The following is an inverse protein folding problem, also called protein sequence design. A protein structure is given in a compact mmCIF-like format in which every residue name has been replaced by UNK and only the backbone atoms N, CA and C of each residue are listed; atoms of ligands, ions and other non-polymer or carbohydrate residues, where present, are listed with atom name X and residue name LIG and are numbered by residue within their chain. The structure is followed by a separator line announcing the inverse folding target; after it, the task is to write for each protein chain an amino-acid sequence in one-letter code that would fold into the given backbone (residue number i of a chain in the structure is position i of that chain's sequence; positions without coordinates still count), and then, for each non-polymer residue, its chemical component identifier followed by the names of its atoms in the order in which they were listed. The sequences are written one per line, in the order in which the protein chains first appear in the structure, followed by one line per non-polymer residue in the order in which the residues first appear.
data_IF_051425996601
#
_entry.id   IF_051425996601
#
_cell.length_a   1.000
_cell.length_b   1.000
_cell.length_c   1.000
_cell.angle_alpha   90.00
_cell.angle_beta   90.00
_cell.angle_gamma   90.00
#
_symmetry.space_group_name_H-M   'P 1'
#
loop_
_entity.id
_entity.type
_entity.pdbx_description
1 polymer ?
#
# COMPACT_ATOMS: atom_id res chain seq x y z
N UNK A 1 15.81 -45.03 -24.52
CA UNK A 1 14.64 -43.91 -24.71
C UNK A 1 14.39 -43.68 -26.07
N UNK A 2 13.53 -43.86 -26.69
CA UNK A 2 13.22 -43.56 -28.04
C UNK A 2 13.14 -42.21 -28.58
N UNK A 3 13.03 -41.62 -29.63
CA UNK A 3 12.79 -40.46 -30.31
C UNK A 3 11.48 -40.02 -30.36
N UNK A 4 10.16 -40.92 -30.26
CA UNK A 4 9.12 -40.71 -30.30
C UNK A 4 8.61 -40.92 -29.11
N UNK A 5 9.30 -41.07 -27.67
CA UNK A 5 8.90 -40.72 -26.23
C UNK A 5 9.43 -39.39 -25.72
N UNK A 6 10.47 -38.72 -26.58
CA UNK A 6 10.89 -37.13 -26.09
C UNK A 6 10.17 -36.23 -27.05
N UNK A 7 9.56 -36.56 -28.09
CA UNK A 7 8.70 -35.66 -28.79
C UNK A 7 7.10 -35.78 -28.27
N UNK A 8 6.94 -36.78 -27.82
CA UNK A 8 6.26 -36.71 -27.13
C UNK A 8 5.64 -36.23 -25.65
N UNK A 9 6.62 -36.00 -24.87
CA UNK A 9 7.20 -35.33 -23.76
C UNK A 9 7.19 -33.71 -24.22
N UNK A 10 7.72 -33.35 -25.01
CA UNK A 10 8.14 -32.50 -25.65
C UNK A 10 6.66 -31.43 -25.86
N UNK A 11 5.75 -31.92 -26.94
CA UNK A 11 4.51 -32.19 -26.88
C UNK A 11 3.89 -31.79 -25.49
N UNK A 12 3.63 -32.41 -24.92
CA UNK A 12 2.84 -32.52 -23.88
C UNK A 12 3.07 -31.49 -22.93
N UNK A 13 4.42 -31.03 -22.68
CA UNK A 13 4.54 -29.56 -22.22
C UNK A 13 4.75 -28.27 -22.64
N UNK A 14 4.96 -28.24 -24.25
CA UNK A 14 4.65 -26.88 -24.61
C UNK A 14 3.03 -26.93 -24.85
N UNK A 15 2.49 -28.05 -24.71
CA UNK A 15 0.74 -28.05 -24.52
C UNK A 15 0.17 -27.44 -23.32
N UNK A 16 0.97 -27.65 -22.25
CA UNK A 16 0.66 -27.05 -20.69
C UNK A 16 1.05 -26.03 -20.59
N UNK A 17 2.04 -25.21 -21.24
CA UNK A 17 2.46 -23.99 -21.45
C UNK A 17 1.44 -23.29 -22.33
N UNK A 18 1.17 -23.48 -23.02
CA UNK A 18 0.20 -22.79 -23.92
C UNK A 18 -0.96 -22.98 -23.29
N UNK A 19 -1.87 -23.77 -22.21
CA UNK A 19 -2.77 -23.41 -22.15
C UNK A 19 -2.34 -22.65 -20.64
N UNK A 20 -1.35 -22.42 -20.19
CA UNK A 20 -1.39 -20.70 -19.16
C UNK A 20 -1.33 -19.49 -19.80
N UNK A 21 -0.73 -19.32 -21.01
CA UNK A 21 -0.77 -18.20 -21.62
C UNK A 21 -2.89 -17.70 -22.29
N UNK A 22 -3.30 -19.02 -22.30
CA UNK A 22 -5.17 -19.03 -22.48
C UNK A 22 -5.86 -18.15 -21.40
N UNK A 23 -5.11 -18.13 -20.35
CA UNK A 23 -6.42 -17.85 -18.84
C UNK A 23 -7.07 -16.41 -19.69
N UNK A 24 -8.08 -16.45 -19.04
CA UNK A 24 -8.66 -14.87 -19.50
C UNK A 24 -8.23 -13.81 -18.41
N UNK A 25 -7.56 -12.62 -18.72
CA UNK A 25 -7.51 -11.83 -17.67
C UNK A 25 -8.71 -11.12 -17.24
N UNK A 26 -8.94 -11.83 -15.83
CA UNK A 26 -10.66 -11.17 -15.25
C UNK A 26 -9.68 -9.40 -14.62
N UNK A 27 -10.17 -8.66 -15.73
CA UNK A 27 -9.95 -6.91 -15.30
C UNK A 27 -10.80 -7.11 -14.56
N UNK A 28 -10.47 -6.60 -12.94
CA UNK A 28 -11.22 -6.28 -11.60
C UNK A 28 -11.84 -4.80 -12.34
N UNK A 29 -12.74 -4.28 -11.65
CA UNK A 29 -13.29 -3.15 -12.10
C UNK A 29 -12.57 -1.96 -11.38
N UNK A 30 -11.71 -1.55 -12.59
CA UNK A 30 -10.51 -0.55 -12.18
C UNK A 30 -11.45 0.79 -11.84
N UNK A 31 -11.01 2.25 -11.02
CA UNK A 31 -11.15 3.05 -10.55
C UNK A 31 -11.82 3.80 -11.99
N UNK A 32 -12.56 4.56 -12.22
CA UNK A 32 -13.94 5.13 -13.28
C UNK A 32 -12.36 6.18 -13.61
N UNK A 33 -11.52 6.80 -13.52
CA UNK A 33 -10.63 7.61 -14.00
C UNK A 33 -9.04 7.14 -13.77
N UNK A 34 -8.39 8.07 -14.73
CA UNK A 34 -6.85 7.51 -14.78
C UNK A 34 -6.52 7.41 -13.85
N UNK A 35 -5.62 6.81 -13.08
CA UNK A 35 -4.68 7.18 -11.32
C UNK A 35 -3.61 7.91 -12.29
N UNK A 36 -3.27 9.13 -11.15
CA UNK A 36 -2.03 9.77 -11.17
C UNK A 36 -0.60 8.94 -10.87
N UNK A 37 0.44 9.25 -11.30
CA UNK A 37 1.47 8.44 -11.06
C UNK A 37 1.70 8.95 -9.34
N UNK A 38 2.08 8.41 -8.84
CA UNK A 38 2.20 8.84 -6.92
C UNK A 38 3.82 8.73 -7.23
N UNK A 39 4.91 9.80 -6.58
CA UNK A 39 6.36 9.98 -6.47
C UNK A 39 6.48 8.81 -5.26
N UNK A 40 6.79 7.78 -6.38
CA UNK A 40 7.51 6.74 -5.11
C UNK A 40 8.50 6.82 -4.63
N UNK A 41 9.60 7.90 -4.85
CA UNK A 41 10.94 8.09 -4.24
C UNK A 41 10.80 8.74 -2.89
N UNK A 42 9.41 9.15 -2.23
CA UNK A 42 8.97 9.93 -1.25
C UNK A 42 9.04 8.75 -0.01
N UNK A 43 8.45 7.66 -0.45
CA UNK A 43 8.61 6.07 0.69
C UNK A 43 10.48 6.38 1.60
N UNK A 44 11.38 6.71 0.29
CA UNK A 44 12.41 6.77 0.92
C UNK A 44 13.03 7.71 1.33
N UNK A 45 12.14 8.98 1.27
CA UNK A 45 12.46 10.48 2.27
C UNK A 45 12.04 10.43 3.36
N UNK A 46 12.71 10.12 4.51
CA UNK A 46 12.73 10.29 5.92
C UNK A 46 11.35 11.70 6.71
N UNK A 47 11.93 12.88 5.63
CA UNK A 47 11.24 13.90 6.04
C UNK A 47 9.92 14.01 5.24
N UNK A 48 9.56 13.14 3.72
CA UNK A 48 8.44 13.25 3.50
C UNK A 48 7.75 12.58 4.22
N UNK A 49 8.10 11.25 5.08
CA UNK A 49 7.54 10.27 5.97
C UNK A 49 7.23 10.72 7.28
N UNK A 50 8.13 11.49 7.85
CA UNK A 50 7.19 12.43 8.77
C UNK A 50 6.23 13.38 8.71
N UNK A 51 6.98 13.64 7.69
CA UNK A 51 5.26 15.04 7.25
C UNK A 51 4.46 14.44 7.03
N UNK A 52 4.14 13.11 6.47
CA UNK A 52 3.15 12.45 6.27
C UNK A 52 2.43 11.67 7.23
N UNK A 53 3.37 11.53 8.32
CA UNK A 53 3.00 11.04 9.32
C UNK A 53 2.44 12.52 10.63
N UNK A 54 2.43 13.24 9.98
CA UNK A 54 2.23 14.54 11.23
C UNK A 54 0.51 14.73 10.50
N UNK A 55 0.33 14.66 8.81
CA UNK A 55 -0.54 14.95 8.08
C UNK A 55 -2.10 13.62 8.90
N UNK A 56 -1.37 12.62 9.00
CA UNK A 56 -2.26 11.32 9.28
C UNK A 56 -2.78 11.67 10.70
N UNK A 57 -1.69 12.37 11.59
CA UNK A 57 -2.34 12.31 13.01
C UNK A 57 -2.86 13.60 13.31
N UNK A 58 -2.81 14.17 12.33
CA UNK A 58 -3.81 15.58 12.80
C UNK A 58 -5.18 15.49 11.65
N UNK A 59 -5.30 15.06 10.46
CA UNK A 59 -6.44 15.05 9.98
C UNK A 59 -7.02 13.62 9.42
N UNK A 60 -6.57 12.75 10.38
CA UNK A 60 -7.05 11.16 9.40
C UNK A 60 -7.34 10.40 10.35
N UNK A 61 -6.42 10.36 11.68
CA UNK A 61 -6.36 9.54 13.23
C UNK A 61 -7.88 9.89 13.62
N UNK A 62 -7.98 11.20 13.89
CA UNK A 62 -9.78 11.31 14.53
C UNK A 62 -11.07 10.43 13.62
N UNK A 63 -10.76 9.51 12.86
CA UNK A 63 -11.71 8.64 12.27
C UNK A 63 -10.80 7.45 12.29
N UNK A 64 -9.70 7.23 11.54
CA UNK A 64 -8.92 6.25 10.42
C UNK A 64 -7.96 5.72 11.86
N UNK A 65 -8.29 4.59 11.96
CA UNK A 65 -6.67 3.69 12.53
C UNK A 65 -5.94 3.68 11.63
N UNK A 66 -4.37 3.21 12.00
CA UNK A 66 -3.53 2.17 11.42
C UNK A 66 -3.21 1.23 12.93
N UNK A 67 -4.34 -0.01 12.94
CA UNK A 67 -3.78 -0.55 14.64
C UNK A 67 -2.67 -1.56 14.03
N UNK A 68 -2.58 -1.96 12.89
CA UNK A 68 -1.12 -2.84 12.56
C UNK A 68 0.47 -2.29 13.18
N UNK A 69 0.44 -0.82 13.45
CA UNK A 69 1.61 -0.43 13.55
C UNK A 69 1.42 0.62 14.94
N UNK A 70 2.51 0.39 15.95
CA UNK A 70 2.86 1.23 16.69
C UNK A 70 3.33 2.33 17.01
N UNK A 71 3.15 3.63 18.13
CA UNK A 71 3.46 4.29 18.28
C UNK A 71 5.24 4.78 18.13
N UNK A 72 6.01 3.32 18.84
CA UNK A 72 7.44 2.89 18.87
C UNK A 72 7.51 2.87 17.56
N UNK A 73 7.09 2.22 16.67
CA UNK A 73 7.61 2.00 15.40
C UNK A 73 7.83 3.56 14.58
N UNK A 74 7.04 4.25 15.01
CA UNK A 74 7.75 5.42 14.32
C UNK A 74 9.38 6.04 14.72
N UNK A 75 9.39 5.64 15.17
CA UNK A 75 11.46 5.54 15.37
C UNK A 75 12.31 5.20 14.21
N UNK A 76 11.72 4.00 13.54
CA UNK A 76 12.06 3.62 11.91
C UNK A 76 11.87 5.29 11.09
N UNK A 77 11.41 6.43 11.58
CA UNK A 77 11.09 7.36 10.63
C UNK A 77 12.19 8.49 11.01
N UNK A 78 13.31 8.11 12.02
CA UNK A 78 14.41 8.84 12.69
C UNK A 78 13.95 9.65 13.61
N UNK A 79 12.96 9.58 14.34
CA UNK A 79 12.13 10.24 15.32
C UNK A 79 12.41 9.63 16.55
N UNK A 80 13.06 10.69 17.72
CA UNK A 80 13.20 10.29 19.10
C UNK A 80 11.77 9.58 19.80
N UNK A 81 11.81 9.34 21.00
CA UNK A 81 10.50 8.81 21.89
C UNK A 81 10.04 10.16 22.04
N UNK A 82 10.95 11.83 22.35
CA UNK A 82 10.26 12.59 23.19
C UNK A 82 9.30 13.21 22.01
N UNK A 83 9.96 13.30 21.05
CA UNK A 83 9.55 13.75 19.90
C UNK A 83 7.87 13.40 19.27
N UNK A 84 7.70 11.71 19.46
CA UNK A 84 6.74 11.21 19.01
C UNK A 84 6.17 11.40 20.24
N UNK A 85 6.18 11.16 21.33
CA UNK A 85 5.67 11.75 22.43
C UNK A 85 4.86 13.04 22.27
N UNK A 86 5.79 13.72 22.19
CA UNK A 86 5.05 15.34 21.88
C UNK A 86 4.20 15.77 20.88
N UNK A 87 4.40 15.22 19.78
CA UNK A 87 3.88 15.47 18.47
C UNK A 87 3.47 14.86 17.61
N UNK A 88 3.17 13.63 18.42
CA UNK A 88 2.21 12.47 16.94
C UNK A 88 1.74 12.12 18.18
N UNK A 89 1.54 11.75 19.50
CA UNK A 89 0.69 11.17 20.27
C UNK A 89 -0.38 12.41 20.77
N UNK A 90 -1.42 12.32 20.26
CA UNK A 90 -2.49 13.41 20.09
C UNK A 90 -3.84 12.63 21.16
N UNK A 91 -3.50 11.53 21.83
CA UNK A 91 -4.88 11.26 22.38
C UNK A 91 -4.28 10.36 24.03
N UNK A 92 -4.90 9.62 24.69
CA UNK A 92 -4.28 9.12 25.66
C UNK A 92 -3.54 7.97 25.72
N UNK A 93 -2.89 7.64 24.87
CA UNK A 93 -2.22 6.23 24.09
C UNK A 93 -0.97 6.52 24.56
N UNK A 94 -0.06 5.15 25.24
CA UNK A 94 1.17 4.90 25.31
C UNK A 94 2.05 4.84 24.29
N UNK A 95 3.50 5.27 24.45
CA UNK A 95 3.75 5.02 23.31
C UNK A 95 4.11 3.38 22.68
N UNK A 96 3.93 2.62 23.73
CA UNK A 96 3.78 1.41 22.90
C UNK A 96 2.79 0.62 22.25
N UNK A 97 1.74 1.45 22.43
CA UNK A 97 0.42 0.99 22.12
C UNK A 97 0.49 1.21 20.27
N UNK A 98 -0.89 0.60 19.78
CA UNK A 98 -1.30 0.23 18.76
C UNK A 98 -2.06 2.21 18.06
N UNK A 99 -1.71 2.27 17.22
CA UNK A 99 -2.27 3.64 16.71
C UNK A 99 -3.70 3.35 15.92
N UNK A 100 -4.76 3.89 17.28
CA UNK A 100 -5.94 3.66 16.99
C UNK A 100 -6.38 5.23 17.14
N UNK A 101 -7.71 5.06 16.14
CA UNK A 101 -8.93 5.90 16.32
C UNK A 101 -9.48 6.36 17.48
N UNK A 102 -10.20 7.48 18.02
CA UNK A 102 -10.86 7.67 19.04
C UNK A 102 -12.38 7.77 18.62
N UNK A 103 -13.04 7.42 17.39
CA UNK A 103 -13.75 7.69 17.03
C UNK A 103 -15.13 5.98 17.72
N UNK A 104 -15.32 6.19 18.75
CA UNK A 104 -16.58 4.76 18.96
C UNK A 104 -16.99 4.19 17.48
N UNK A 105 -16.67 2.53 17.16
CA UNK A 105 -17.53 2.00 16.28
C UNK A 105 -18.73 2.22 15.87
N UNK A 106 -19.39 2.32 17.06
CA UNK A 106 -21.40 2.58 16.96
C UNK A 106 -21.58 3.85 16.49
N UNK A 107 -20.98 4.57 16.96
CA UNK A 107 -21.38 6.12 16.74
C UNK A 107 -20.51 6.24 15.17
N UNK A 108 -19.48 5.62 14.86
CA UNK A 108 -18.92 5.48 13.28
C UNK A 108 -19.96 5.43 12.56
N UNK A 109 -21.05 3.97 13.10
CA UNK A 109 -21.99 3.81 11.70
C UNK A 109 -23.13 4.65 12.17
N UNK A 110 -23.53 5.19 13.09
CA UNK A 110 -24.98 6.15 12.74
C UNK A 110 -24.56 6.95 12.37
N UNK A 111 -23.27 7.91 12.48
CA UNK A 111 -23.12 9.54 11.81
C UNK A 111 -22.78 9.26 10.62
N UNK A 112 -21.95 8.39 9.78
CA UNK A 112 -21.83 7.60 8.26
C UNK A 112 -22.49 7.15 7.47
N UNK A 113 -22.72 6.04 8.11
CA UNK A 113 -23.69 4.97 7.52
C UNK A 113 -22.70 3.85 7.24
N UNK A 114 -21.80 3.73 7.88
CA UNK A 114 -20.34 2.31 8.17
C UNK A 114 -19.26 3.56 8.88
N UNK A 115 -18.52 2.06 9.11
CA UNK A 115 -17.14 2.72 9.64
C UNK A 115 -16.05 2.98 8.82
N UNK A 116 -15.45 3.98 9.06
CA UNK A 116 -14.48 4.20 8.41
C UNK A 116 -13.25 3.47 8.57
N UNK A 117 -13.03 2.73 7.70
CA UNK A 117 -11.93 1.63 7.46
C UNK A 117 -10.35 1.55 7.85
N UNK A 118 -9.72 0.89 8.57
CA UNK A 118 -8.50 0.65 9.27
C UNK A 118 -7.63 0.82 7.85
N UNK A 119 -6.54 2.11 7.87
CA UNK A 119 -5.72 1.99 6.92
C UNK A 119 -4.42 1.45 6.85
N UNK A 120 -4.02 0.31 8.41
CA UNK A 120 -2.59 0.11 7.56
C UNK A 120 -2.62 -0.99 6.33
N UNK A 121 -3.49 -1.12 6.03
CA UNK A 121 -3.01 -2.14 4.34
C UNK A 121 -3.88 -1.33 3.37
N UNK A 122 -4.48 -0.30 3.06
CA UNK A 122 -5.06 0.47 2.16
C UNK A 122 -4.15 0.54 0.84
N UNK A 123 -2.87 0.82 1.38
CA UNK A 123 -1.58 0.96 0.13
C UNK A 123 -1.64 -0.19 -1.00
N UNK A 124 -2.22 -1.18 0.21
CA UNK A 124 -1.77 -2.88 -0.96
C UNK A 124 -3.08 -3.09 -1.50
N UNK A 125 -4.22 -3.18 -0.87
CA UNK A 125 -5.60 -3.74 -1.09
C UNK A 125 -5.88 -2.95 -2.06
N UNK A 126 -5.57 -1.55 -2.36
CA UNK A 126 -5.76 -1.03 -3.36
C UNK A 126 -5.02 -0.89 -4.87
N UNK A 127 -4.22 -1.45 -4.51
CA UNK A 127 -3.20 -2.10 -6.02
C UNK A 127 -4.28 -3.29 -6.79
N UNK A 128 -4.34 -2.80 -7.89
CA UNK A 128 -4.61 -3.60 -9.25
C UNK A 128 -4.24 -3.04 -10.45
N UNK A 129 -4.72 -3.77 -11.80
CA UNK A 129 -4.29 -3.14 -13.08
C UNK A 129 -4.08 -2.11 -13.54
N UNK A 130 -4.54 -0.91 -12.58
CA UNK A 130 -4.85 0.20 -13.31
C UNK A 130 -3.36 1.13 -12.39
N UNK A 131 -3.29 0.86 -11.47
CA UNK A 131 -1.77 1.37 -10.69
C UNK A 131 -1.29 0.60 -9.63
N UNK A 132 -0.91 1.14 -8.94
CA UNK A 132 -0.35 0.83 -7.53
C UNK A 132 -1.30 1.62 -6.27
N UNK A 133 -1.42 0.99 -5.46
CA UNK A 133 -2.32 1.39 -4.16
C UNK A 133 -2.03 2.96 -3.34
N UNK A 134 -0.35 2.91 -3.99
CA UNK A 134 -0.31 4.34 -3.67
C UNK A 134 -0.59 5.24 -4.70
N UNK A 135 -0.98 5.28 -6.17
CA UNK A 135 -1.33 6.14 -7.12
C UNK A 135 -2.88 5.93 -6.82
N UNK A 136 -3.45 5.00 -6.11
CA UNK A 136 -4.68 5.25 -5.92
C UNK A 136 -4.85 6.56 -4.54
N UNK A 137 -4.33 6.34 -3.63
CA UNK A 137 -4.47 7.14 -2.47
C UNK A 137 -3.96 8.67 -2.67
N UNK A 138 -3.16 8.60 -3.55
CA UNK A 138 -2.63 9.93 -4.12
C UNK A 138 -3.68 10.64 -4.94
N UNK A 139 -4.04 9.88 -6.22
CA UNK A 139 -5.47 10.20 -6.71
C UNK A 139 -6.25 10.61 -6.35
N UNK A 140 -6.84 9.51 -4.84
CA UNK A 140 -8.04 10.05 -4.31
C UNK A 140 -8.01 11.03 -3.42
N UNK A 141 -7.36 11.21 -2.64
CA UNK A 141 -6.66 12.67 -1.76
C UNK A 141 -7.37 14.03 -2.93
N UNK A 142 -6.51 13.99 -3.92
CA UNK A 142 -6.41 15.13 -4.82
C UNK A 142 -7.77 15.45 -5.93
N UNK A 143 -8.80 14.19 -5.82
CA UNK A 143 -9.61 14.35 -6.92
C UNK A 143 -10.92 14.65 -6.40
N UNK A 144 -11.60 15.04 -4.87
CA UNK A 144 -12.36 15.77 -4.41
C UNK A 144 -13.22 16.61 -4.95
N UNK A 145 -14.40 17.23 -5.48
CA UNK A 145 -15.32 18.05 -6.03
C UNK A 145 -16.21 18.20 -4.76
N UNK A 146 -17.03 19.30 -4.68
CA UNK A 146 -18.46 19.62 -4.61
C UNK A 146 -19.11 19.13 -5.20
N UNK A 147 -20.64 18.17 -4.19
CA UNK A 147 -21.20 17.81 -4.81
C UNK A 147 -22.38 17.77 -3.73
N UNK A 148 -23.60 18.98 -3.73
CA UNK A 148 -24.40 19.27 -3.19
C UNK A 148 -25.89 17.92 -2.90
N UNK A 149 -25.38 17.22 -4.00
CA UNK A 149 -26.64 15.85 -3.59
C UNK A 149 -25.88 14.90 -2.99
N UNK A 150 -24.92 14.92 -2.52
CA UNK A 150 -23.94 14.00 -1.20
C UNK A 150 -24.46 14.65 -0.16
N UNK A 151 -24.47 13.88 1.27
CA UNK A 151 -24.67 14.11 2.26
C UNK A 151 -23.51 14.93 2.84
N UNK A 152 -23.04 14.39 2.76
CA UNK A 152 -21.34 15.17 2.82
C UNK A 152 -20.91 16.69 2.14
N UNK A 153 -21.41 16.68 1.53
CA UNK A 153 -21.27 18.13 0.14
C UNK A 153 -19.94 17.54 -0.42
N UNK A 154 -19.62 16.65 -0.46
CA UNK A 154 -18.34 15.88 -1.30
C UNK A 154 -18.39 14.65 -2.01
N UNK A 155 -17.71 14.63 -3.13
CA UNK A 155 -17.76 13.42 -4.00
C UNK A 155 -16.28 13.58 -4.45
N UNK A 156 -16.14 12.31 -4.83
CA UNK A 156 -14.82 11.88 -5.37
C UNK A 156 -14.76 10.83 -6.97
N UNK A 157 -13.80 12.05 -7.73
CA UNK A 157 -14.08 11.62 -9.02
C UNK A 157 -13.29 9.48 -8.63
N UNK A 158 -12.48 9.43 -8.49
CA UNK A 158 -11.79 7.71 -8.36
C UNK A 158 -12.71 6.89 -7.81
N UNK A 159 -13.82 7.24 -6.43
CA UNK A 159 -14.44 6.35 -5.68
C UNK A 159 -15.92 7.00 -5.90
N UNK A 160 -16.88 7.36 -6.80
CA UNK A 160 -17.94 7.99 -6.74
C UNK A 160 -18.81 7.18 -5.57
N UNK A 161 -19.72 8.19 -5.46
CA UNK A 161 -20.42 7.77 -3.92
C UNK A 161 -19.85 7.98 -2.94
N UNK A 162 -19.01 8.50 -2.70
CA UNK A 162 -17.98 8.39 -1.02
C UNK A 162 -18.81 9.07 -0.41
N UNK A 163 -18.52 8.30 0.72
CA UNK A 163 -19.11 8.35 2.09
C UNK A 163 -18.02 9.58 3.38
N UNK A 164 -16.50 9.48 2.51
CA UNK A 164 -15.80 10.26 3.37
C UNK A 164 -15.96 11.76 3.37
N UNK A 165 -15.86 12.54 3.84
CA UNK A 165 -15.89 14.00 3.67
C UNK A 165 -14.73 14.24 2.97
N UNK A 166 -14.49 15.35 2.19
CA UNK A 166 -13.25 15.72 2.26
C UNK A 166 -12.35 16.72 3.04
N UNK A 167 -11.70 16.08 4.31
CA UNK A 167 -11.08 16.31 5.43
C UNK A 167 -9.53 17.41 4.98
N UNK A 168 -9.14 17.34 3.69
CA UNK A 168 -8.28 18.15 3.51
C UNK A 168 -8.96 19.91 2.71
N UNK A 169 -10.12 19.99 2.97
CA UNK A 169 -10.31 21.33 2.49
C UNK A 169 -9.65 22.38 2.33
N UNK A 170 -9.60 23.04 3.77
CA UNK A 170 -9.40 23.53 3.74
C UNK A 170 -7.61 23.74 3.07
N UNK A 171 -6.80 22.84 3.72
CA UNK A 171 -5.84 22.60 3.34
C UNK A 171 -5.88 23.15 1.95
N UNK A 172 -6.26 22.62 1.18
CA UNK A 172 -6.45 22.27 -0.27
C UNK A 172 -7.06 23.74 -1.10
N UNK A 173 -7.75 24.32 -0.66
CA UNK A 173 -7.77 25.96 -0.77
C UNK A 173 -7.27 26.98 -0.22
N UNK A 174 -6.17 26.52 0.72
CA UNK A 174 -5.59 27.44 1.41
C UNK A 174 -3.80 27.61 0.75
N UNK A 175 -3.83 26.23 0.13
CA UNK A 175 -2.23 26.58 -0.42
C UNK A 175 -2.56 26.33 -1.57
N UNK A 176 -1.22 26.87 -2.73
CA UNK A 176 -0.88 26.37 -3.72
C UNK A 176 -1.02 25.03 -3.94
N UNK A 177 -1.40 24.59 -5.37
CA UNK A 177 -1.73 23.46 -5.59
C UNK A 177 -0.66 22.44 -5.80
N UNK A 178 0.85 23.01 -6.32
CA UNK A 178 1.71 22.21 -5.81
C UNK A 178 2.43 21.55 -4.44
N UNK A 179 1.93 23.04 -3.36
CA UNK A 179 2.27 22.58 -2.16
C UNK A 179 1.72 21.63 -1.62
N UNK A 180 -0.26 21.23 -1.96
CA UNK A 180 -1.77 20.88 -2.09
C UNK A 180 -0.51 19.27 -2.44
N UNK A 181 -0.51 19.16 -3.36
CA UNK A 181 -0.23 17.81 -4.21
C UNK A 181 0.93 17.01 -3.38
N UNK A 182 2.53 18.11 -2.70
CA UNK A 182 3.31 17.59 -2.07
C UNK A 182 2.60 17.01 -0.67
N UNK A 183 2.15 17.47 -0.09
CA UNK A 183 1.43 16.94 1.36
C UNK A 183 0.75 15.77 1.59
N UNK A 184 0.25 15.67 -0.23
CA UNK A 184 -0.90 14.63 -0.66
C UNK A 184 0.34 13.83 -0.38
N UNK A 185 1.56 13.72 -1.19
CA UNK A 185 2.27 12.75 -1.69
C UNK A 185 2.92 12.55 -0.40
N UNK A 186 3.57 13.39 0.80
CA UNK A 186 3.99 13.13 1.96
C UNK A 186 3.13 11.99 2.61
N UNK A 187 1.42 12.29 2.62
CA UNK A 187 0.25 11.43 3.20
C UNK A 187 0.34 10.14 3.11
N UNK A 188 0.55 10.33 1.25
CA UNK A 188 0.86 9.08 0.63
C UNK A 188 1.87 7.97 0.99
N UNK A 189 3.54 8.91 0.55
CA UNK A 189 4.22 7.66 1.37
C UNK A 189 4.46 7.30 2.14
N UNK A 190 3.92 7.64 3.59
CA UNK A 190 3.60 7.76 4.73
C UNK A 190 2.49 6.27 5.16
N UNK A 191 1.79 6.39 4.18
CA UNK A 191 0.15 5.26 4.05
C UNK A 191 1.21 4.01 3.82
N UNK A 192 2.04 4.22 2.47
CA UNK A 192 2.62 3.15 1.53
C UNK A 192 3.84 2.44 3.10
N UNK A 193 4.24 2.95 3.07
CA UNK A 193 5.53 2.82 4.46
C UNK A 193 4.50 2.14 5.33
N UNK A 194 3.60 2.48 5.66
CA UNK A 194 2.66 2.41 6.74
C UNK A 194 2.03 0.64 6.91
N UNK A 195 1.55 0.70 5.17
CA UNK A 195 1.42 -1.15 4.97
C UNK A 195 2.92 -1.86 4.50
N UNK A 196 3.55 -1.34 4.52
CA UNK A 196 5.03 -2.80 4.43
C UNK A 196 6.23 -2.13 4.75
N UNK A 197 6.20 -1.90 6.22
CA UNK A 197 7.52 -0.92 7.00
C UNK A 197 8.98 -1.53 6.72
N UNK A 198 9.09 -2.92 6.33
CA UNK A 198 9.97 -3.77 6.00
C UNK A 198 10.65 -3.66 4.61
N UNK A 199 9.48 -3.14 3.53
CA UNK A 199 10.08 -3.30 2.17
C UNK A 199 11.08 -2.82 1.51
N UNK A 200 12.43 -2.05 2.29
CA UNK A 200 13.30 -2.09 1.47
C UNK A 200 14.42 -2.92 1.74
N UNK A 201 13.71 -3.13 3.28
CA UNK A 201 15.19 -4.42 4.30
C UNK A 201 14.79 -5.79 3.44
N UNK A 202 13.61 -6.41 2.84
CA UNK A 202 13.05 -7.73 2.26
C UNK A 202 13.53 -7.56 0.95
N UNK A 203 13.64 -6.64 -0.14
CA UNK A 203 14.20 -6.16 -1.34
C UNK A 203 15.59 -6.57 -1.17
N UNK A 204 16.51 -5.78 -0.22
CA UNK A 204 18.07 -6.07 0.10
C UNK A 204 17.55 -7.47 0.47
N UNK A 205 17.32 -8.21 1.63
CA UNK A 205 17.84 -9.65 1.64
C UNK A 205 17.25 -10.36 0.59
N UNK A 206 16.18 -10.05 -0.12
CA UNK A 206 15.58 -10.98 -1.34
C UNK A 206 16.94 -10.93 -2.16
N UNK A 207 17.42 -10.40 -2.71
CA UNK A 207 18.65 -10.31 -3.40
C UNK A 207 19.69 -11.29 -3.19
N UNK A 208 20.20 -11.53 -2.13
CA UNK A 208 20.96 -12.30 -1.22
C UNK A 208 20.56 -14.10 -1.33
N UNK A 209 18.89 -13.85 -0.54
CA UNK A 209 18.80 -15.34 -0.90
C UNK A 209 18.24 -15.77 -2.08
N UNK A 210 17.82 -15.09 -3.20
CA UNK A 210 18.44 -15.50 -4.64
C UNK A 210 19.66 -16.28 -5.11
N UNK A 211 20.37 -15.34 -4.62
CA UNK A 211 21.77 -15.72 -5.15
C UNK A 211 22.39 -16.91 -4.53
N UNK A 212 22.07 -17.04 -2.90
CA UNK A 212 22.35 -18.44 -2.30
C UNK A 212 21.17 -19.65 -3.13
N UNK A 213 19.81 -19.43 -3.78
CA UNK A 213 19.73 -20.40 -4.24
C UNK A 213 19.73 -20.35 -4.97
N UNK A 214 20.59 -19.89 -6.20
CA UNK A 214 20.89 -20.12 -7.54
C UNK A 214 22.03 -20.87 -7.31
N UNK A 215 22.77 -20.46 -6.27
CA UNK A 215 23.95 -21.39 -6.43
C UNK A 215 24.06 -22.56 -5.48
N UNK A 216 22.78 -23.27 -4.59
CA UNK A 216 22.52 -24.15 -3.92
C UNK A 216 21.76 -25.11 -4.77
N UNK A 217 21.55 -24.36 -5.66
CA UNK A 217 20.69 -25.17 -7.44
C UNK A 217 21.34 -26.23 -7.97
N UNK A 218 22.60 -24.99 -8.53
CA UNK A 218 24.05 -25.93 -9.26
C UNK A 218 23.93 -27.01 -8.67
N UNK A 219 24.36 -27.06 -6.99
CA UNK A 219 24.95 -28.01 -6.54
C UNK A 219 23.90 -29.19 -6.64
N UNK A 220 22.66 -29.20 -6.13
CA UNK A 220 21.54 -29.77 -6.02
C UNK A 220 21.32 -30.92 -7.33
N UNK A 221 21.40 -29.53 -8.63
CA UNK A 221 21.10 -30.30 -9.91
C UNK A 221 22.84 -31.48 -10.28
N UNK A 222 24.26 -30.82 -9.98
CA UNK A 222 25.16 -31.63 -10.32
C UNK A 222 24.96 -33.06 -9.03
N UNK A 223 24.65 -33.00 -7.71
CA UNK A 223 24.33 -34.09 -7.09
C UNK A 223 22.94 -35.34 -7.60
N UNK A 224 21.80 -34.26 -8.14
CA UNK A 224 21.07 -35.22 -8.71
C UNK A 224 21.42 -36.00 -9.89
N UNK A 225 22.06 -35.06 -10.63
CA UNK A 225 22.41 -36.23 -11.84
C UNK A 225 23.88 -36.61 -11.74
N UNK A 226 24.55 -36.84 -10.95
CA UNK A 226 25.32 -37.87 -10.02
C UNK A 226 24.56 -39.05 -9.74
N UNK A 227 23.32 -38.78 -8.58
CA UNK A 227 23.23 -40.37 -8.08
C UNK A 227 22.14 -40.94 -9.52
N UNK A 228 21.91 -40.05 -10.56
CA UNK A 228 20.94 -40.62 -11.44
C UNK A 228 21.55 -41.22 -13.01
N UNK A 229 22.92 -41.21 -12.56
CA UNK A 229 23.96 -41.21 -13.74
C UNK A 229 23.71 -42.76 -14.44
N UNK A 230 23.39 -43.63 -13.34
CA UNK A 230 23.30 -45.31 -14.04
C UNK A 230 21.81 -45.90 -14.25
N UNK A 231 21.12 -45.17 -13.77
CA UNK A 231 19.41 -45.40 -13.83
C UNK A 231 18.80 -44.70 -15.24
#
# INVERSE_FOLDING_TARGET
MTISTLLRRLAVTAAALSGLVSAPVVLAAGPSVPLDTFPVTKVNDVAALQNGAKVFMNYCLGCHSISQVRYNKLRDLGLNEDQIKGNLILTQAKFGDPILTTLPLKGAKEWFGKTPPDLSLTARSRSSGAGTGGDWIYTYMRTYYEDSARPTGWNNKVYPAVGMPHVLWEVQKTLPKSDYDNLVADLTAFLVWVAEPVAQTRKQVGVWVLLFLALFFVFAWRLNAAFWKDI
#
